data_IF_383851408677
#
_entry.id   IF_383851408677
#
_cell.length_a   1.000
_cell.length_b   1.000
_cell.length_c   1.000
_cell.angle_alpha   90.00
_cell.angle_beta   90.00
_cell.angle_gamma   90.00
#
_symmetry.space_group_name_H-M   'P 1'
#
loop_
_entity.id
_entity.type
_entity.pdbx_description
1 polymer ?
#
# COMPACT_ATOMS: atom_id res chain seq x y z
N UNK A 1 12.25 1.26 3.80
CA UNK A 1 12.66 1.51 4.88
C UNK A 1 12.10 2.10 6.34
N UNK A 2 11.46 2.83 5.97
CA UNK A 2 11.29 3.42 7.54
C UNK A 2 9.94 2.53 8.06
N UNK A 3 9.20 2.12 6.95
CA UNK A 3 7.92 0.98 7.60
C UNK A 3 8.35 -0.26 8.25
N UNK A 4 9.56 -0.72 7.42
CA UNK A 4 10.13 -2.20 7.81
C UNK A 4 10.86 -1.66 9.63
N UNK A 5 11.68 -0.40 9.30
CA UNK A 5 11.82 -0.49 10.85
C UNK A 5 10.83 -0.52 11.99
N UNK A 6 9.75 0.37 11.29
CA UNK A 6 8.94 0.06 12.66
C UNK A 6 7.98 -0.78 12.81
N UNK A 7 7.87 -2.38 11.91
CA UNK A 7 7.84 -3.36 12.20
C UNK A 7 9.01 -3.72 13.32
N UNK A 8 9.85 -3.59 13.18
CA UNK A 8 11.15 -4.30 14.63
C UNK A 8 11.08 -2.82 15.79
N UNK A 9 10.08 -2.58 15.96
CA UNK A 9 10.02 -1.50 16.98
C UNK A 9 10.87 -0.47 16.94
N UNK A 10 11.35 -0.01 15.94
CA UNK A 10 12.10 0.90 15.84
C UNK A 10 11.85 2.68 15.53
N UNK A 11 11.44 3.48 16.63
CA UNK A 11 10.67 4.84 15.82
C UNK A 11 11.76 5.36 15.13
N UNK A 12 11.63 5.87 13.64
CA UNK A 12 12.13 6.85 13.21
C UNK A 12 12.36 8.32 13.79
N UNK A 13 12.99 8.80 13.88
CA UNK A 13 12.83 10.25 14.48
C UNK A 13 13.54 10.95 14.00
N UNK A 14 13.98 11.07 12.38
CA UNK A 14 14.57 12.32 11.58
C UNK A 14 14.66 11.56 10.38
N UNK A 15 14.76 12.04 9.06
CA UNK A 15 14.35 12.02 7.86
C UNK A 15 15.94 12.97 7.16
N UNK A 16 16.90 13.12 6.25
CA UNK A 16 17.59 13.67 6.26
C UNK A 16 18.04 13.50 4.77
N UNK A 17 18.09 14.83 3.30
CA UNK A 17 18.41 14.30 2.47
C UNK A 17 20.18 16.04 2.51
N UNK A 18 20.82 14.93 2.21
CA UNK A 18 22.23 16.06 1.82
C UNK A 18 22.80 16.30 0.55
N UNK A 19 23.66 17.03 0.12
CA UNK A 19 23.99 17.17 -0.71
C UNK A 19 25.45 16.05 -0.46
N UNK A 20 25.56 15.87 -2.10
CA UNK A 20 27.01 15.04 -2.08
C UNK A 20 28.48 16.12 -1.49
N UNK A 21 28.75 16.44 -0.35
CA UNK A 21 29.52 17.00 0.15
C UNK A 21 30.33 16.41 1.17
N UNK A 22 31.70 16.21 1.63
CA UNK A 22 32.33 15.62 2.84
C UNK A 22 31.81 16.07 4.08
N UNK A 23 31.92 17.43 3.57
CA UNK A 23 31.48 18.06 4.88
C UNK A 23 30.55 18.43 5.38
N UNK A 24 29.38 18.24 4.61
CA UNK A 24 27.82 18.28 4.76
C UNK A 24 27.72 16.93 5.20
N UNK A 25 28.02 15.94 4.99
CA UNK A 25 27.74 14.17 4.56
C UNK A 25 28.49 13.93 6.60
N UNK A 26 29.52 14.57 7.02
CA UNK A 26 30.54 14.91 7.92
C UNK A 26 29.95 15.38 9.33
N UNK A 27 29.55 16.27 9.20
CA UNK A 27 28.24 17.07 9.90
C UNK A 27 27.17 16.34 10.30
N UNK A 28 26.16 15.71 9.29
CA UNK A 28 24.86 15.50 9.55
C UNK A 28 25.34 14.04 10.46
N UNK A 29 25.83 12.89 9.92
CA UNK A 29 26.72 12.00 10.43
C UNK A 29 26.76 11.84 11.74
N UNK A 30 27.92 12.78 12.11
CA UNK A 30 28.45 13.05 13.36
C UNK A 30 27.24 13.53 14.30
N UNK A 31 26.16 14.72 14.02
CA UNK A 31 25.08 15.15 14.42
C UNK A 31 24.09 14.02 15.11
N UNK A 32 23.71 13.54 14.03
CA UNK A 32 22.86 11.75 14.00
C UNK A 32 23.51 10.67 14.95
N UNK A 33 25.09 10.65 14.62
CA UNK A 33 24.95 9.49 15.17
C UNK A 33 25.30 9.62 17.26
N UNK A 34 25.61 11.02 17.69
CA UNK A 34 25.36 11.77 19.08
C UNK A 34 24.05 11.53 19.77
N UNK A 35 22.79 11.60 18.67
CA UNK A 35 21.42 11.60 19.15
C UNK A 35 20.43 10.28 19.09
N UNK A 36 21.02 8.98 18.26
CA UNK A 36 20.06 8.33 17.89
C UNK A 36 20.74 6.97 17.95
N UNK A 37 19.91 6.16 18.63
CA UNK A 37 20.53 4.79 18.18
C UNK A 37 21.00 4.05 17.33
N UNK A 38 20.62 4.70 16.08
CA UNK A 38 20.65 3.88 14.65
C UNK A 38 20.78 4.94 13.62
N UNK A 39 22.41 4.92 13.10
CA UNK A 39 22.16 6.06 11.61
C UNK A 39 22.13 5.32 10.58
N UNK A 40 21.32 5.13 9.55
CA UNK A 40 21.33 4.53 8.47
C UNK A 40 21.36 5.24 7.50
N UNK A 41 22.52 5.29 6.26
CA UNK A 41 22.85 6.12 5.24
C UNK A 41 22.29 5.46 3.62
N UNK A 42 21.93 5.75 2.85
CA UNK A 42 21.94 5.47 1.26
C UNK A 42 22.51 5.88 0.14
N UNK A 43 23.44 5.72 -0.40
CA UNK A 43 23.94 6.47 -1.42
C UNK A 43 25.23 6.92 -1.11
N UNK A 44 26.06 7.41 -2.43
CA UNK A 44 27.43 8.46 -2.50
C UNK A 44 28.26 6.90 -1.77
N UNK A 45 28.11 5.77 -2.58
CA UNK A 45 29.44 4.83 -2.78
C UNK A 45 29.74 3.85 -3.87
N UNK A 46 29.63 4.49 -4.52
CA UNK A 46 29.76 4.11 -5.92
C UNK A 46 30.95 4.93 -6.56
N UNK A 47 31.35 4.22 -7.50
CA UNK A 47 32.93 4.78 -7.95
C UNK A 47 32.86 6.41 -9.08
N UNK A 48 31.88 7.20 -8.67
CA UNK A 48 31.91 8.45 -9.24
C UNK A 48 32.13 9.41 -8.59
N UNK A 49 32.54 10.51 -8.97
CA UNK A 49 33.40 11.95 -8.37
C UNK A 49 32.34 12.50 -6.92
N UNK A 50 31.57 11.97 -6.94
CA UNK A 50 30.17 12.73 -6.37
C UNK A 50 29.94 11.58 -5.15
N UNK A 51 30.38 10.29 -5.39
CA UNK A 51 30.24 9.67 -4.28
C UNK A 51 31.57 9.71 -3.23
N UNK A 52 30.62 10.72 -2.19
CA UNK A 52 31.56 10.53 -1.11
C UNK A 52 31.27 10.36 0.51
N UNK A 53 30.46 9.58 0.05
CA UNK A 53 29.61 8.75 1.93
C UNK A 53 30.99 8.17 2.82
N UNK A 54 31.64 7.88 2.12
CA UNK A 54 32.98 6.85 2.85
C UNK A 54 34.14 7.85 3.41
N UNK A 55 33.99 9.05 2.64
CA UNK A 55 35.27 10.05 2.67
C UNK A 55 34.23 10.94 4.17
N UNK A 56 33.16 11.25 3.59
CA UNK A 56 32.40 11.78 4.93
C UNK A 56 32.20 10.96 6.27
N UNK A 57 32.01 10.03 6.04
CA UNK A 57 31.93 9.26 6.82
C UNK A 57 33.37 8.84 7.95
N UNK A 58 34.43 8.66 7.34
CA UNK A 58 35.71 8.85 7.97
C UNK A 58 36.11 10.00 8.66
N UNK A 59 35.79 11.12 8.06
CA UNK A 59 35.73 12.37 8.63
C UNK A 59 35.03 12.75 9.73
N UNK A 60 33.54 12.41 9.80
CA UNK A 60 32.44 12.11 11.27
C UNK A 60 33.13 11.55 12.15
N UNK A 61 34.12 10.62 11.62
CA UNK A 61 35.09 9.51 13.24
C UNK A 61 36.09 9.82 13.34
N UNK A 62 36.58 11.08 12.66
CA UNK A 62 38.38 11.53 12.76
C UNK A 62 39.12 9.87 12.65
N UNK A 63 38.51 9.27 11.25
CA UNK A 63 39.16 8.05 10.77
C UNK A 63 40.15 8.22 9.60
N UNK A 64 40.82 7.05 8.83
CA UNK A 64 41.15 7.24 7.84
C UNK A 64 40.66 6.20 6.35
N UNK A 65 40.71 6.59 5.43
CA UNK A 65 40.26 5.80 4.89
C UNK A 65 41.40 4.67 4.13
N UNK A 66 41.03 3.57 3.82
CA UNK A 66 41.99 2.21 3.33
C UNK A 66 41.59 1.57 2.56
N UNK A 67 42.19 0.50 1.36
CA UNK A 67 41.44 -0.29 0.31
C UNK A 67 41.08 -1.23 1.32
N UNK A 68 39.84 -1.66 1.69
CA UNK A 68 39.73 -2.81 2.42
C UNK A 68 40.34 -4.62 1.88
N UNK A 69 40.84 -5.48 1.97
CA UNK A 69 41.19 -6.55 0.99
C UNK A 69 40.07 -7.06 0.51
N UNK A 70 39.33 -7.37 1.09
CA UNK A 70 37.89 -8.20 0.78
C UNK A 70 37.06 -7.36 -0.05
N UNK A 71 36.77 -6.06 -0.25
CA UNK A 71 35.97 -5.33 -1.05
C UNK A 71 36.95 -5.42 -2.23
N UNK A 72 38.55 -5.05 -2.15
CA UNK A 72 39.24 -5.23 -3.64
C UNK A 72 38.91 -6.51 -4.51
N UNK A 73 39.22 -7.50 -3.75
CA UNK A 73 38.61 -8.85 -4.08
C UNK A 73 37.07 -8.92 -4.84
N UNK A 74 36.43 -8.21 -4.07
CA UNK A 74 35.05 -8.58 -4.61
C UNK A 74 34.95 -7.71 -5.61
N UNK A 75 35.39 -6.34 -5.72
CA UNK A 75 35.19 -5.61 -7.22
C UNK A 75 36.13 -6.28 -8.30
N UNK A 76 37.37 -6.70 -8.06
CA UNK A 76 38.10 -7.88 -9.09
C UNK A 76 37.38 -8.41 -9.61
N UNK A 77 36.28 -9.31 -9.02
CA UNK A 77 35.48 -10.32 -9.39
C UNK A 77 33.97 -10.10 -9.89
N UNK A 78 33.65 -9.11 -9.56
CA UNK A 78 32.53 -8.96 -9.78
C UNK A 78 32.04 -7.63 -10.91
N UNK A 79 33.31 -6.60 -10.81
CA UNK A 79 33.11 -5.70 -11.90
C UNK A 79 34.18 -5.92 -12.90
N UNK A 80 35.19 -7.33 -13.06
CA UNK A 80 36.04 -7.10 -13.70
C UNK A 80 37.12 -6.08 -14.26
N UNK A 81 37.51 -5.62 -12.83
CA UNK A 81 38.21 -4.49 -12.72
C UNK A 81 39.47 -5.39 -12.37
N UNK A 82 40.16 -5.30 -13.90
CA UNK A 82 41.51 -6.34 -14.33
C UNK A 82 42.59 -5.45 -14.11
N UNK A 83 42.43 -4.02 -14.48
CA UNK A 83 43.51 -3.06 -13.94
C UNK A 83 43.13 -1.93 -12.64
N UNK A 84 44.86 -1.92 -11.73
CA UNK A 84 44.76 -1.26 -10.88
C UNK A 84 43.97 0.21 -10.72
N UNK A 85 44.36 0.54 -11.90
CA UNK A 85 44.06 2.08 -12.15
C UNK A 85 42.35 2.52 -12.36
N UNK A 86 41.98 1.09 -12.07
CA UNK A 86 40.08 1.24 -12.37
C UNK A 86 39.07 1.80 -11.50
N UNK A 87 38.26 3.11 -11.70
CA UNK A 87 37.65 3.89 -10.77
C UNK A 87 36.79 2.83 -9.56
N UNK A 88 36.41 1.54 -10.27
CA UNK A 88 35.79 0.27 -9.84
C UNK A 88 36.04 0.63 -8.42
N UNK A 89 37.51 0.73 -8.53
CA UNK A 89 38.13 0.15 -7.02
C UNK A 89 38.19 1.17 -5.85
N UNK A 90 37.63 2.90 -6.02
CA UNK A 90 36.57 3.81 -5.04
C UNK A 90 35.73 2.99 -3.90
N UNK A 91 35.41 2.16 -4.65
CA UNK A 91 34.00 1.16 -3.66
C UNK A 91 34.92 0.66 -2.68
N UNK A 92 35.73 0.09 -2.98
CA UNK A 92 36.70 -0.05 -1.63
C UNK A 92 37.71 0.44 -0.77
N UNK A 93 37.50 1.91 -1.01
CA UNK A 93 38.61 2.78 -0.03
C UNK A 93 37.29 2.81 0.94
N UNK A 94 37.17 2.60 1.85
CA UNK A 94 36.41 2.53 3.19
C UNK A 94 37.10 2.82 4.63
N UNK A 95 36.59 3.51 5.40
CA UNK A 95 37.14 3.82 6.79
C UNK A 95 37.98 3.35 7.28
N UNK A 96 38.88 2.80 8.27
CA UNK A 96 39.82 1.75 8.27
C UNK A 96 39.14 0.98 9.71
N UNK A 97 38.24 1.94 10.38
CA UNK A 97 38.03 1.20 11.86
C UNK A 97 36.60 0.89 11.46
N UNK A 98 35.98 0.97 9.84
CA UNK A 98 34.61 0.32 9.48
C UNK A 98 34.18 -1.30 9.33
N UNK A 99 33.46 -1.82 9.58
CA UNK A 99 33.71 -3.24 9.59
C UNK A 99 32.28 -3.80 8.36
N UNK A 100 32.78 -4.89 7.50
CA UNK A 100 31.85 -5.33 6.46
C UNK A 100 30.62 -6.45 6.75
N UNK A 101 29.31 -6.14 6.68
CA UNK A 101 28.67 -6.99 7.21
C UNK A 101 27.88 -7.61 6.09
N UNK A 102 27.84 -8.91 5.77
CA UNK A 102 27.38 -10.18 5.09
C UNK A 102 26.37 -10.64 5.14
N UNK A 103 25.23 -10.05 4.24
CA UNK A 103 23.81 -10.97 5.08
C UNK A 103 23.68 -12.30 4.51
N UNK A 104 23.36 -12.91 4.71
CA UNK A 104 22.59 -14.47 4.28
C UNK A 104 21.45 -14.53 3.13
N UNK A 105 21.85 -15.17 1.86
CA UNK A 105 20.49 -15.31 0.63
C UNK A 105 19.71 -16.34 1.49
N UNK A 106 18.71 -16.21 2.02
CA UNK A 106 17.44 -17.19 2.37
C UNK A 106 17.39 -18.07 1.39
N UNK A 107 17.28 -18.22 0.53
CA UNK A 107 17.22 -19.22 -0.63
C UNK A 107 18.34 -20.26 -0.90
N UNK A 108 19.38 -19.76 -0.43
CA UNK A 108 20.86 -20.19 -0.65
C UNK A 108 21.82 -20.30 0.21
N UNK A 109 21.54 -20.16 1.43
CA UNK A 109 21.92 -20.11 2.25
C UNK A 109 23.39 -19.72 2.59
N UNK A 110 23.57 -18.87 1.23
CA UNK A 110 25.10 -18.51 1.37
C UNK A 110 25.25 -16.67 1.54
N UNK A 111 26.53 -16.08 1.77
CA UNK A 111 26.41 -14.61 1.80
C UNK A 111 26.45 -13.99 0.43
N UNK A 112 25.56 -12.97 1.33
CA UNK A 112 25.71 -11.83 -0.46
C UNK A 112 27.23 -11.71 -0.57
N UNK A 113 26.77 -11.20 -1.88
CA UNK A 113 28.36 -11.15 -3.14
C UNK A 113 28.90 -9.20 -2.31
N UNK A 114 28.07 -8.78 -2.10
CA UNK A 114 28.26 -7.69 -1.66
C UNK A 114 28.05 -7.60 -0.59
N UNK A 115 28.80 -6.16 0.47
CA UNK A 115 28.51 -6.04 1.79
C UNK A 115 27.64 -5.06 2.21
N UNK A 116 27.15 -4.56 3.37
CA UNK A 116 27.15 -2.71 3.92
C UNK A 116 28.19 -3.05 4.82
N UNK A 117 28.72 -1.78 5.06
CA UNK A 117 29.41 -1.51 6.28
C UNK A 117 29.22 -0.72 7.53
N UNK A 118 29.77 -1.06 8.65
CA UNK A 118 29.11 -0.27 9.75
C UNK A 118 30.10 0.32 10.08
N UNK A 119 29.96 1.93 11.18
CA UNK A 119 31.25 2.47 11.53
C UNK A 119 30.65 2.67 12.64
N UNK A 120 30.77 2.48 14.31
CA UNK A 120 30.00 2.83 15.50
C UNK A 120 28.75 2.41 15.09
N UNK A 121 27.03 3.36 15.43
CA UNK A 121 26.27 2.94 15.32
C UNK A 121 25.41 3.51 13.76
N UNK A 122 26.53 3.78 12.80
CA UNK A 122 26.12 4.50 11.54
C UNK A 122 26.50 3.10 10.32
N UNK A 123 24.98 3.30 9.97
CA UNK A 123 25.21 2.03 8.77
C UNK A 123 25.32 2.28 7.30
N UNK A 124 25.70 2.08 6.31
CA UNK A 124 26.15 2.43 5.26
C UNK A 124 25.67 1.59 4.20
N UNK A 125 24.40 1.78 3.37
CA UNK A 125 23.92 0.98 2.19
C UNK A 125 24.07 1.96 0.43
N UNK A 126 24.39 1.30 -0.17
CA UNK A 126 24.12 1.49 -1.60
C UNK A 126 22.55 2.41 -2.08
N UNK A 127 22.64 3.26 -2.87
CA UNK A 127 21.58 4.38 -2.84
C UNK A 127 20.97 3.63 -4.40
N UNK A 128 21.43 2.75 -4.69
CA UNK A 128 20.58 2.00 -5.88
C UNK A 128 19.38 1.15 -5.29
N UNK A 129 18.19 1.64 -5.57
CA UNK A 129 16.72 0.54 -4.90
C UNK A 129 17.12 -1.03 -4.67
N UNK A 130 17.35 -1.50 -5.68
CA UNK A 130 18.02 -2.65 -5.80
C UNK A 130 19.02 -3.57 -5.43
N UNK A 131 20.06 -3.08 -4.70
CA UNK A 131 21.39 -3.13 -4.02
C UNK A 131 20.93 -3.16 -2.57
N UNK A 132 20.36 -1.75 -2.65
CA UNK A 132 19.87 -1.04 -0.94
C UNK A 132 18.81 -2.43 0.04
N UNK A 133 17.53 -2.78 -1.11
CA UNK A 133 16.81 -3.17 -0.37
C UNK A 133 17.23 -4.46 -0.23
N UNK A 134 18.37 -5.67 -1.13
CA UNK A 134 19.45 -6.72 -0.69
C UNK A 134 20.14 -6.84 0.29
N UNK A 135 21.17 -5.49 0.41
CA UNK A 135 21.26 -5.39 1.90
C UNK A 135 20.72 -4.65 2.99
N UNK A 136 19.77 -4.15 2.98
CA UNK A 136 18.72 -3.74 4.36
C UNK A 136 18.40 -4.69 4.35
N UNK A 137 18.21 -6.20 3.96
CA UNK A 137 16.83 -6.95 4.06
C UNK A 137 17.73 -8.30 5.34
N UNK A 138 18.95 -8.01 5.42
CA UNK A 138 19.71 -8.59 6.02
C UNK A 138 19.83 -8.19 7.68
N UNK A 139 19.92 -6.85 7.28
CA UNK A 139 20.24 -5.94 8.80
C UNK A 139 18.36 -5.89 9.44
N UNK A 140 17.48 -5.56 8.49
CA UNK A 140 16.24 -6.20 9.08
C UNK A 140 15.82 -7.61 9.37
N UNK A 141 16.37 -8.66 8.99
CA UNK A 141 16.24 -9.88 9.76
C UNK A 141 16.53 -10.32 11.08
N UNK A 142 18.40 -9.11 11.19
CA UNK A 142 19.00 -9.56 12.38
C UNK A 142 17.94 -8.62 13.62
N UNK A 143 17.43 -7.26 13.00
CA UNK A 143 17.08 -6.45 13.99
C UNK A 143 15.11 -7.33 14.36
N UNK A 144 14.80 -7.85 13.32
CA UNK A 144 13.46 -8.68 14.00
C UNK A 144 13.85 -9.29 14.99
N UNK A 145 14.54 -10.14 14.65
CA UNK A 145 15.23 -11.59 15.71
C UNK A 145 15.92 -10.90 16.99
N UNK A 146 16.04 -9.94 16.91
CA UNK A 146 16.71 -9.12 18.18
C UNK A 146 15.97 -8.55 19.40
N UNK A 147 15.01 -7.77 18.43
CA UNK A 147 14.04 -6.91 19.12
C UNK A 147 12.45 -7.50 19.09
N UNK A 148 12.17 -7.50 20.54
CA UNK A 148 11.52 -7.80 21.11
C UNK A 148 10.14 -7.48 21.20
N UNK A 149 10.31 -5.76 21.02
CA UNK A 149 9.65 -4.67 20.62
C UNK A 149 9.14 -4.58 20.13
N UNK A 150 7.51 -4.56 19.79
CA UNK A 150 6.66 -4.01 18.46
C UNK A 150 6.24 -3.01 18.90
N UNK A 151 5.91 -2.34 18.17
CA UNK A 151 4.54 -1.14 18.16
C UNK A 151 3.27 -1.43 17.72
N UNK A 152 2.30 -1.16 18.68
CA UNK A 152 1.09 -1.32 18.41
C UNK A 152 0.19 -0.15 17.79
N UNK A 153 -0.16 -0.76 16.52
CA UNK A 153 -1.19 0.60 16.10
C UNK A 153 -2.23 0.42 16.17
N UNK A 154 -3.28 0.95 16.87
CA UNK A 154 -4.88 0.56 16.89
C UNK A 154 -5.21 2.19 15.63
N UNK A 155 -6.67 1.66 15.02
CA UNK A 155 -7.50 2.75 14.46
C UNK A 155 -8.78 3.36 14.98
N UNK A 156 -9.05 4.56 14.77
CA UNK A 156 -10.35 4.59 15.22
C UNK A 156 -11.23 5.83 14.21
N UNK A 157 -12.40 5.25 13.57
CA UNK A 157 -13.09 6.09 12.87
C UNK A 157 -13.58 7.05 12.99
N UNK A 158 -13.73 7.97 12.65
CA UNK A 158 -14.99 9.21 13.57
C UNK A 158 -16.02 9.70 12.26
N UNK A 159 -17.09 9.86 12.55
CA UNK A 159 -18.07 10.52 11.62
C UNK A 159 -18.38 12.06 12.21
N UNK A 160 -17.75 12.44 12.44
CA UNK A 160 -17.70 13.71 13.18
C UNK A 160 -15.78 14.73 12.96
N UNK A 161 -16.38 16.22 12.26
CA UNK A 161 -15.34 17.00 12.54
C UNK A 161 -13.93 16.59 13.35
N UNK A 162 -13.10 17.07 13.34
CA UNK A 162 -11.54 17.32 14.44
C UNK A 162 -12.06 18.01 15.83
N UNK A 163 -12.60 19.46 15.26
CA UNK A 163 -13.14 20.24 16.71
C UNK A 163 -14.17 19.19 17.80
N UNK A 164 -15.20 18.60 17.02
CA UNK A 164 -15.83 17.89 17.95
C UNK A 164 -15.02 16.88 19.04
N UNK A 165 -13.83 16.39 18.95
CA UNK A 165 -13.37 15.09 19.32
C UNK A 165 -11.89 16.10 20.02
N UNK A 166 -11.48 17.15 19.38
CA UNK A 166 -9.87 17.65 20.17
C UNK A 166 -10.00 17.74 21.31
N UNK A 167 -11.04 18.35 22.12
CA UNK A 167 -10.43 18.36 23.86
C UNK A 167 -10.56 16.84 24.42
N UNK A 168 -11.16 16.00 23.97
CA UNK A 168 -11.11 14.40 24.76
C UNK A 168 -9.28 13.74 24.00
N UNK A 169 -9.33 14.36 23.04
CA UNK A 169 -7.97 13.94 22.43
C UNK A 169 -6.66 14.57 23.09
N UNK A 170 -6.92 15.99 23.40
CA UNK A 170 -6.14 16.57 24.25
C UNK A 170 -5.68 16.08 25.38
N UNK A 171 -6.83 15.62 26.28
CA UNK A 171 -6.91 14.97 27.69
C UNK A 171 -6.23 13.48 27.57
N UNK A 172 -6.83 12.91 26.23
CA UNK A 172 -5.78 11.56 26.48
C UNK A 172 -4.19 11.39 26.21
N UNK A 173 -3.69 12.42 25.78
CA UNK A 173 -2.81 12.32 25.07
C UNK A 173 -1.95 13.11 26.57
N UNK A 174 -2.36 13.79 27.33
CA UNK A 174 -1.80 14.26 28.50
C UNK A 174 -1.82 12.86 29.43
N UNK A 175 -3.16 12.00 29.86
CA UNK A 175 -3.42 11.11 30.53
C UNK A 175 -2.73 9.83 29.94
N UNK A 176 -1.86 9.85 28.80
CA UNK A 176 -1.01 8.00 28.22
C UNK A 176 0.06 9.16 27.81
N UNK A 177 0.94 9.49 27.93
CA UNK A 177 2.21 10.00 27.85
C UNK A 177 3.56 9.13 27.49
N UNK A 178 3.13 8.00 26.82
CA UNK A 178 3.64 6.68 26.13
C UNK A 178 3.33 6.65 25.06
N UNK A 179 1.71 7.25 24.84
CA UNK A 179 1.10 6.44 23.66
C UNK A 179 1.03 7.93 22.52
N UNK A 180 1.37 7.53 21.53
CA UNK A 180 1.63 8.16 20.23
C UNK A 180 0.01 8.62 19.56
N UNK A 181 -0.32 9.43 19.59
CA UNK A 181 -1.78 10.25 18.66
C UNK A 181 -1.58 10.66 17.51
N UNK A 182 -2.21 10.35 16.51
CA UNK A 182 -2.53 11.06 15.32
C UNK A 182 -3.87 11.30 15.02
N UNK A 183 -4.32 12.49 14.61
CA UNK A 183 -5.49 13.17 13.98
C UNK A 183 -5.51 13.17 12.15
N UNK A 184 -6.06 12.21 11.93
CA UNK A 184 -6.27 12.73 9.96
C UNK A 184 -7.56 13.05 9.39
N UNK A 185 -8.11 14.67 9.37
CA UNK A 185 -9.23 14.35 8.83
C UNK A 185 -9.51 13.96 7.14
N UNK A 186 -10.28 13.39 6.87
CA UNK A 186 -11.01 13.29 5.53
C UNK A 186 -11.63 13.96 4.31
N UNK A 187 -11.48 14.66 3.23
CA UNK A 187 -12.90 14.72 2.83
C UNK A 187 -13.36 14.33 1.91
N UNK A 188 -13.13 13.05 1.21
CA UNK A 188 -13.64 12.42 0.16
C UNK A 188 -14.11 10.87 1.21
N UNK A 189 -14.48 10.86 1.65
CA UNK A 189 -15.00 9.50 2.41
C UNK A 189 -16.61 9.55 2.89
N UNK A 190 -17.48 9.07 2.81
CA UNK A 190 -18.60 9.12 3.17
C UNK A 190 -19.23 8.32 4.77
N UNK A 191 -18.13 7.75 4.64
CA UNK A 191 -17.71 6.75 5.72
C UNK A 191 -17.90 7.27 6.90
N UNK A 192 -16.58 7.74 7.21
CA UNK A 192 -16.07 9.22 8.14
C UNK A 192 -15.53 10.23 7.70
N UNK A 193 -15.07 10.84 8.64
CA UNK A 193 -14.73 12.42 8.46
C UNK A 193 -13.23 12.73 8.99
N UNK A 194 -13.13 11.90 9.59
CA UNK A 194 -11.42 12.02 10.58
C UNK A 194 -11.32 10.53 11.08
N UNK A 195 -10.18 10.22 11.20
CA UNK A 195 -9.56 8.66 11.65
C UNK A 195 -8.53 9.26 12.68
N UNK A 196 -8.08 8.86 13.88
CA UNK A 196 -7.19 8.50 14.67
C UNK A 196 -6.38 7.08 14.94
N UNK A 197 -5.32 7.67 15.01
CA UNK A 197 -4.34 6.65 15.33
C UNK A 197 -3.53 6.66 16.57
N UNK A 198 -3.95 5.63 17.57
CA UNK A 198 -3.27 5.09 18.18
C UNK A 198 -1.92 4.05 18.54
N UNK A 199 -1.10 4.79 19.04
CA UNK A 199 0.41 4.19 18.96
C UNK A 199 1.08 4.16 20.30
N UNK A 200 1.51 2.87 20.70
CA UNK A 200 2.65 2.58 21.42
C UNK A 200 3.35 1.30 21.37
N UNK A 201 4.35 1.12 22.08
CA UNK A 201 5.01 -0.62 22.03
C UNK A 201 4.49 -1.19 23.19
N UNK A 202 3.39 -0.76 24.11
CA UNK A 202 3.07 -2.01 24.87
C UNK A 202 1.12 -1.72 24.31
N UNK A 203 0.85 -3.18 24.06
CA UNK A 203 -0.85 -3.41 23.93
C UNK A 203 -1.67 -3.10 24.58
N UNK A 204 -1.54 -3.27 26.03
CA UNK A 204 -2.60 -2.59 27.59
C UNK A 204 -2.84 -1.15 27.27
N UNK A 205 -1.55 -0.62 27.01
CA UNK A 205 -1.49 1.10 27.06
C UNK A 205 -2.30 1.46 25.89
N UNK A 206 -1.95 1.10 24.36
CA UNK A 206 -2.99 0.65 23.32
C UNK A 206 -4.10 1.20 23.67
N UNK A 207 -4.92 -0.02 24.09
CA UNK A 207 -5.49 -0.32 24.00
C UNK A 207 -6.99 0.54 25.51
N UNK A 208 -6.10 0.68 26.54
CA UNK A 208 -6.54 1.59 27.35
C UNK A 208 -6.84 3.38 27.00
N UNK A 209 -5.29 3.31 25.93
CA UNK A 209 -5.60 4.70 25.97
C UNK A 209 -7.07 4.80 24.49
N UNK A 210 -7.58 3.69 23.97
CA UNK A 210 -8.31 3.87 23.31
C UNK A 210 -9.58 3.50 23.35
N UNK A 211 -9.78 2.72 24.48
CA UNK A 211 -11.34 2.83 25.30
C UNK A 211 -11.12 4.20 26.21
N UNK A 212 -10.05 4.61 26.53
CA UNK A 212 -10.78 6.46 27.34
C UNK A 212 -10.73 6.95 26.18
N UNK A 213 -10.12 7.14 25.34
CA UNK A 213 -10.54 8.22 24.00
C UNK A 213 -11.82 8.09 23.37
N UNK A 214 -12.75 6.58 23.46
CA UNK A 214 -13.71 6.48 23.03
C UNK A 214 -14.70 6.95 24.38
N UNK A 215 -14.57 6.55 25.36
CA UNK A 215 -15.73 7.38 26.73
C UNK A 215 -16.21 8.60 26.52
N UNK A 216 -14.50 9.13 26.31
CA UNK A 216 -14.61 10.79 26.56
C UNK A 216 -15.16 11.25 25.30
N UNK A 217 -16.05 10.40 24.20
CA UNK A 217 -16.56 11.36 23.22
C UNK A 217 -17.96 10.50 22.97
N UNK A 218 -19.19 11.06 21.85
CA UNK A 218 -20.14 10.45 21.89
C UNK A 218 -20.41 8.91 21.15
N UNK A 219 -20.92 7.91 21.70
CA UNK A 219 -20.55 6.42 20.96
C UNK A 219 -20.94 7.13 19.97
N UNK A 220 -22.19 8.09 19.41
CA UNK A 220 -22.43 7.47 18.04
C UNK A 220 -21.49 8.24 16.67
N UNK A 221 -20.51 8.99 17.36
CA UNK A 221 -19.63 9.29 16.20
C UNK A 221 -18.67 8.71 15.65
N UNK A 222 -18.78 7.28 16.56
CA UNK A 222 -17.65 5.84 16.24
C UNK A 222 -18.20 5.25 14.71
N UNK A 223 -17.51 4.77 13.91
CA UNK A 223 -17.70 4.05 12.87
C UNK A 223 -16.68 2.85 12.71
N UNK A 224 -17.56 1.79 13.03
CA UNK A 224 -16.62 0.08 12.36
C UNK A 224 -16.16 0.42 11.06
N UNK A 225 -14.88 0.57 10.53
CA UNK A 225 -14.26 0.55 9.15
C UNK A 225 -13.51 -0.13 8.62
N UNK A 226 -13.48 -0.91 7.37
CA UNK A 226 -12.51 -1.96 7.63
C UNK A 226 -11.74 -1.08 6.15
N UNK A 227 -10.72 -1.11 5.91
CA UNK A 227 -9.21 -0.72 5.11
C UNK A 227 -9.14 -1.58 4.17
N UNK A 228 -9.35 -3.08 4.32
CA UNK A 228 -8.72 -3.79 3.54
C UNK A 228 -10.33 -4.97 3.08
N UNK A 229 -11.34 -4.75 2.76
CA UNK A 229 -12.59 -5.38 2.83
C UNK A 229 -12.44 -6.35 1.43
N UNK A 230 -11.32 -5.86 0.71
CA UNK A 230 -10.67 -7.15 -0.49
C UNK A 230 -10.16 -8.62 0.42
N UNK A 231 -9.63 -8.46 1.32
CA UNK A 231 -8.59 -9.17 2.45
C UNK A 231 -9.46 -9.77 3.17
N UNK A 232 -9.51 -11.61 2.82
CA UNK A 232 -10.26 -12.22 3.58
C UNK A 232 -11.90 -12.27 3.44
N UNK A 233 -12.01 -11.79 2.29
CA UNK A 233 -12.97 -11.21 1.51
C UNK A 233 -14.35 -12.37 1.68
N UNK A 234 -13.73 -13.74 1.80
CA UNK A 234 -15.24 -14.63 2.08
C UNK A 234 -15.34 -14.72 2.87
N UNK A 235 -14.58 -14.74 4.24
CA UNK A 235 -15.37 -14.91 5.62
C UNK A 235 -16.10 -13.49 6.03
N UNK A 236 -15.12 -12.36 5.28
CA UNK A 236 -16.28 -10.98 5.58
C UNK A 236 -17.64 -11.11 4.81
N UNK A 237 -17.64 -11.59 3.66
CA UNK A 237 -19.24 -11.93 3.25
C UNK A 237 -20.08 -13.00 3.78
N UNK A 238 -19.38 -14.03 4.00
CA UNK A 238 -19.87 -14.93 5.14
C UNK A 238 -20.92 -14.49 6.46
N UNK A 239 -20.04 -13.47 7.68
CA UNK A 239 -20.65 -12.57 8.50
C UNK A 239 -21.66 -11.62 8.19
N UNK A 240 -21.51 -10.91 6.83
CA UNK A 240 -22.38 -10.10 6.26
C UNK A 240 -23.52 -11.14 6.13
N UNK A 241 -23.84 -11.88 5.60
CA UNK A 241 -24.88 -12.80 5.17
C UNK A 241 -25.39 -13.32 6.53
N UNK A 242 -24.50 -13.36 7.55
CA UNK A 242 -25.57 -13.90 8.73
C UNK A 242 -26.32 -12.49 9.64
N UNK A 243 -25.84 -11.51 8.94
CA UNK A 243 -25.85 -10.36 9.96
C UNK A 243 -27.46 -9.77 8.73
N UNK A 244 -27.53 -10.28 7.95
CA UNK A 244 -29.11 -9.93 7.52
C UNK A 244 -29.61 -11.03 6.89
N UNK A 245 -30.61 -11.76 7.59
CA UNK A 245 -30.81 -13.21 7.16
C UNK A 245 -32.14 -12.74 6.69
N UNK A 246 -33.19 -11.91 6.26
CA UNK A 246 -34.02 -11.41 5.56
C UNK A 246 -33.99 -11.43 4.02
N UNK A 247 -32.58 -10.52 3.67
CA UNK A 247 -32.18 -10.22 2.09
C UNK A 247 -31.28 -11.09 1.59
N UNK A 248 -30.52 -12.40 2.79
CA UNK A 248 -30.02 -13.28 2.43
C UNK A 248 -29.78 -13.53 0.85
N UNK A 249 -31.00 -14.09 0.62
CA UNK A 249 -31.21 -14.86 -0.89
C UNK A 249 -31.05 -13.83 -1.87
N UNK A 250 -31.37 -12.82 -1.96
CA UNK A 250 -30.86 -12.27 -3.04
C UNK A 250 -29.51 -11.77 -3.03
N UNK A 251 -28.50 -11.49 -1.60
CA UNK A 251 -27.44 -11.44 -2.49
C UNK A 251 -26.40 -12.73 -2.51
N UNK A 252 -27.43 -13.90 -2.17
CA UNK A 252 -26.68 -15.45 -2.38
C UNK A 252 -26.96 -15.91 -4.06
N UNK A 253 -28.22 -15.15 -4.47
CA UNK A 253 -28.30 -15.64 -5.81
C UNK A 253 -27.37 -14.64 -6.55
N UNK A 254 -27.21 -13.35 -6.69
CA UNK A 254 -26.35 -12.88 -7.27
C UNK A 254 -25.09 -13.05 -7.20
N UNK A 255 -24.31 -13.80 -6.28
CA UNK A 255 -22.97 -14.31 -6.22
C UNK A 255 -22.97 -15.11 -7.17
N UNK A 256 -24.13 -16.43 -7.09
CA UNK A 256 -24.00 -17.45 -8.15
C UNK A 256 -24.55 -17.12 -9.24
N UNK A 257 -25.21 -15.86 -9.51
CA UNK A 257 -25.11 -15.08 -11.11
C UNK A 257 -23.19 -14.72 -11.81
N UNK A 258 -23.03 -14.45 -10.69
CA UNK A 258 -21.57 -13.93 -11.16
C UNK A 258 -20.30 -14.70 -11.05
N UNK A 259 -20.72 -16.40 -10.34
CA UNK A 259 -20.22 -17.13 -10.42
C UNK A 259 -19.80 -18.32 -11.98
N UNK A 260 -21.22 -17.86 -12.05
CA UNK A 260 -21.80 -18.46 -13.87
C UNK A 260 -20.56 -17.58 -14.78
N UNK A 261 -21.09 -16.22 -14.60
CA UNK A 261 -19.78 -15.80 -15.79
C UNK A 261 -18.40 -16.09 -15.41
N UNK A 262 -17.91 -15.94 -14.19
CA UNK A 262 -16.62 -16.32 -13.98
C UNK A 262 -16.11 -18.01 -14.26
N UNK A 263 -16.89 -19.03 -15.32
CA UNK A 263 -16.67 -20.19 -15.66
C UNK A 263 -15.43 -19.62 -17.02
N UNK A 264 -15.37 -18.76 -17.37
CA UNK A 264 -14.43 -18.32 -18.62
C UNK A 264 -14.12 -16.81 -18.31
N UNK A 265 -13.08 -16.82 -16.82
CA UNK A 265 -12.74 -15.14 -16.74
C UNK A 265 -12.43 -14.20 -17.86
N UNK A 266 -12.02 -14.76 -19.02
CA UNK A 266 -11.25 -14.15 -20.32
C UNK A 266 -12.43 -13.66 -20.89
N UNK A 267 -13.33 -14.34 -21.05
CA UNK A 267 -14.57 -13.61 -21.95
C UNK A 267 -15.45 -12.31 -21.21
N UNK A 268 -15.35 -12.04 -19.96
CA UNK A 268 -15.70 -11.04 -19.03
C UNK A 268 -15.43 -10.17 -18.28
N UNK A 269 -15.58 -8.71 -18.94
CA UNK A 269 -14.69 -7.68 -18.22
C UNK A 269 -15.85 -6.74 -17.12
N UNK A 270 -15.69 -6.15 -16.42
CA UNK A 270 -16.31 -5.09 -15.52
C UNK A 270 -15.91 -4.14 -15.90
N UNK A 271 -17.10 -3.12 -16.06
CA UNK A 271 -17.36 -1.62 -16.29
C UNK A 271 -17.09 -0.66 -14.72
N UNK A 272 -15.86 0.09 -14.72
CA UNK A 272 -15.56 0.58 -13.33
C UNK A 272 -15.47 1.99 -13.46
N UNK A 273 -16.39 2.90 -12.87
CA UNK A 273 -17.32 3.90 -13.04
C UNK A 273 -16.82 5.26 -11.82
N UNK A 274 -16.20 4.60 -10.94
CA UNK A 274 -16.31 5.35 -9.48
C UNK A 274 -17.70 4.84 -8.48
N UNK A 275 -18.22 4.35 -9.09
CA UNK A 275 -19.69 4.23 -9.02
C UNK A 275 -19.84 3.34 -7.38
N UNK A 276 -20.30 3.55 -6.12
CA UNK A 276 -20.51 2.16 -5.38
C UNK A 276 -21.22 0.67 -5.97
N UNK A 277 -21.79 1.04 -6.96
CA UNK A 277 -22.25 -0.14 -7.92
C UNK A 277 -21.42 -1.04 -8.49
N UNK A 278 -20.33 -0.01 -8.84
CA UNK A 278 -19.21 -0.67 -9.65
C UNK A 278 -18.23 -1.53 -8.88
N UNK A 279 -17.96 -0.77 -7.01
CA UNK A 279 -17.08 -1.75 -6.28
C UNK A 279 -18.29 -2.49 -6.06
N UNK A 280 -19.75 -2.77 -5.55
CA UNK A 280 -19.95 -4.29 -5.55
C UNK A 280 -20.01 -5.27 -6.35
N UNK A 281 -19.98 -4.83 -7.66
CA UNK A 281 -19.72 -5.87 -8.83
C UNK A 281 -18.49 -6.53 -8.55
N UNK A 282 -17.58 -5.36 -8.25
CA UNK A 282 -16.06 -5.59 -8.55
C UNK A 282 -15.48 -6.72 -7.48
N UNK A 283 -16.16 -6.44 -6.16
CA UNK A 283 -15.65 -6.94 -4.87
C UNK A 283 -16.33 -8.49 -5.13
N UNK A 284 -17.83 -8.70 -5.23
CA UNK A 284 -18.61 -9.90 -5.40
C UNK A 284 -17.94 -10.63 -6.69
N UNK A 285 -17.35 -10.36 -7.72
CA UNK A 285 -16.48 -10.81 -8.48
C UNK A 285 -14.95 -11.61 -8.06
N UNK A 286 -14.39 -10.74 -6.80
CA UNK A 286 -13.24 -11.08 -6.52
C UNK A 286 -13.67 -11.98 -5.03
N UNK A 287 -14.93 -11.80 -4.87
CA UNK A 287 -15.55 -12.85 -3.74
C UNK A 287 -15.02 -14.30 -4.71
N UNK A 288 -15.57 -14.58 -5.97
CA UNK A 288 -15.97 -15.50 -6.58
C UNK A 288 -14.66 -16.07 -7.01
N UNK A 289 -13.49 -15.08 -7.03
CA UNK A 289 -12.22 -15.61 -7.58
C UNK A 289 -11.59 -16.03 -6.57
N UNK A 290 -12.05 -15.39 -5.27
CA UNK A 290 -11.37 -16.38 -3.65
C UNK A 290 -11.67 -17.72 -3.46
N UNK A 291 -13.09 -17.88 -3.86
CA UNK A 291 -13.62 -19.05 -3.88
C UNK A 291 -13.01 -20.05 -4.92
N UNK A 292 -12.91 -19.87 -6.12
CA UNK A 292 -12.13 -20.63 -7.06
C UNK A 292 -10.56 -20.69 -7.32
N UNK A 293 -9.96 -20.91 -6.05
CA UNK A 293 -8.84 -20.68 -5.94
C UNK A 293 -7.57 -20.30 -7.22
N UNK A 294 -8.42 -19.45 -7.93
CA UNK A 294 -7.20 -19.10 -9.26
C UNK A 294 -6.71 -17.45 -8.99
N UNK A 295 -5.62 -17.72 -9.51
CA UNK A 295 -4.72 -16.27 -9.38
C UNK A 295 -4.77 -15.05 -10.62
N UNK A 296 -6.00 -15.65 -11.61
CA UNK A 296 -6.20 -14.98 -13.25
C UNK A 296 -6.81 -13.58 -12.28
N UNK A 297 -6.18 -12.58 -13.04
CA UNK A 297 -6.77 -11.15 -12.90
C UNK A 297 -8.19 -10.97 -13.20
N UNK A 298 -8.58 -10.00 -12.46
CA UNK A 298 -10.21 -9.76 -13.13
C UNK A 298 -10.13 -8.81 -13.98
N UNK A 299 -10.36 -8.55 -14.77
CA UNK A 299 -10.65 -7.97 -16.00
C UNK A 299 -11.99 -6.81 -16.15
N UNK A 300 -11.43 -5.87 -15.76
CA UNK A 300 -12.31 -4.69 -15.51
C UNK A 300 -11.68 -4.08 -17.18
N UNK A 301 -13.10 -2.58 -17.51
CA UNK A 301 -12.88 -1.70 -18.07
C UNK A 301 -13.39 -0.03 -17.88
N UNK A 302 -12.34 1.23 -17.69
CA UNK A 302 -12.53 2.18 -17.84
C UNK A 302 -12.40 3.08 -18.75
N UNK A 303 -13.91 3.75 -18.82
CA UNK A 303 -13.74 5.05 -19.94
C UNK A 303 -13.78 6.25 -19.48
N UNK A 304 -12.19 6.33 -19.85
CA UNK A 304 -11.19 7.49 -19.64
C UNK A 304 -12.36 8.88 -19.68
N UNK A 305 -12.39 9.81 -19.60
CA UNK A 305 -13.22 11.27 -20.27
C UNK A 305 -12.14 11.84 -20.20
N UNK A 306 -12.08 13.04 -21.40
CA UNK A 306 -10.98 14.36 -21.80
C UNK A 306 -10.43 14.96 -20.48
N UNK A 307 -11.20 14.60 -19.25
CA UNK A 307 -11.25 15.64 -17.91
C UNK A 307 -11.57 15.08 -17.02
N UNK A 308 -10.56 14.29 -16.27
CA UNK A 308 -11.50 12.97 -15.14
C UNK A 308 -10.66 13.89 -14.02
N UNK A 309 -11.79 14.06 -12.70
CA UNK A 309 -11.18 14.11 -11.93
C UNK A 309 -10.20 13.09 -11.17
N UNK A 310 -9.43 14.12 -9.64
CA UNK A 310 -8.33 13.40 -9.30
C UNK A 310 -8.60 12.43 -8.55
N UNK A 311 -9.68 12.43 -7.72
CA UNK A 311 -10.49 11.28 -6.95
C UNK A 311 -10.87 10.29 -7.84
N UNK A 312 -11.51 10.46 -9.06
CA UNK A 312 -11.42 9.10 -9.55
C UNK A 312 -10.36 8.12 -10.35
N UNK A 313 -9.25 8.84 -10.70
CA UNK A 313 -7.82 8.50 -10.86
C UNK A 313 -7.39 7.99 -9.81
N UNK A 314 -7.37 8.10 -8.77
CA UNK A 314 -6.63 7.58 -7.55
C UNK A 314 -7.56 6.31 -7.29
N UNK A 315 -9.16 6.66 -6.98
CA UNK A 315 -10.10 5.25 -6.99
C UNK A 315 -9.46 4.08 -8.01
N UNK A 316 -9.29 4.55 -9.43
CA UNK A 316 -8.97 3.22 -10.23
C UNK A 316 -8.24 2.72 -9.78
N UNK A 317 -6.89 3.61 -9.63
CA UNK A 317 -5.55 3.29 -9.32
C UNK A 317 -5.48 2.19 -7.80
N UNK A 318 -6.29 2.35 -6.87
CA UNK A 318 -6.24 2.23 -5.85
C UNK A 318 -7.41 0.87 -6.04
N UNK A 319 -8.36 0.57 -6.67
CA UNK A 319 -9.09 -0.33 -7.04
C UNK A 319 -8.30 -1.60 -7.85
N UNK A 320 -7.73 -1.00 -8.97
CA UNK A 320 -6.85 -2.03 -9.76
C UNK A 320 -5.73 -2.65 -9.13
N UNK A 321 -5.19 -1.94 -8.02
CA UNK A 321 -4.37 -2.56 -6.57
C UNK A 321 -4.89 -3.54 -5.78
N UNK A 322 -5.41 -2.94 -5.12
CA UNK A 322 -6.52 -3.97 -3.97
C UNK A 322 -7.18 -5.09 -4.49
N UNK A 323 -8.00 -4.75 -5.75
CA UNK A 323 -8.19 -6.12 -6.36
C UNK A 323 -7.58 -7.05 -7.44
N UNK A 324 -6.24 -6.85 -7.62
CA UNK A 324 -5.55 -7.27 -8.75
C UNK A 324 -6.42 -7.48 -10.12
N UNK A 325 -6.66 -6.28 -10.66
CA UNK A 325 -7.39 -5.96 -11.94
C UNK A 325 -6.37 -5.89 -12.93
N UNK A 326 -7.16 -6.50 -14.14
CA UNK A 326 -6.05 -6.30 -15.38
C UNK A 326 -7.33 -5.21 -16.26
N UNK A 327 -7.15 -4.13 -15.59
CA UNK A 327 -7.84 -2.81 -16.33
C UNK A 327 -7.36 -2.21 -17.69
N UNK A 328 -8.38 -1.96 -18.53
CA UNK A 328 -8.63 -1.76 -19.92
C UNK A 328 -8.77 -0.39 -19.77
N UNK A 329 -8.08 1.18 -20.56
CA UNK A 329 -8.81 2.19 -20.53
C UNK A 329 -8.91 2.59 -21.84
N UNK A 330 -10.09 2.91 -22.25
CA UNK A 330 -11.11 3.52 -23.55
C UNK A 330 -11.50 4.42 -23.21
N UNK A 331 -11.06 5.54 -24.19
CA UNK A 331 -11.58 6.64 -24.05
C UNK A 331 -12.87 7.04 -25.23
N UNK A 332 -13.88 8.15 -23.55
CA UNK A 332 -14.89 7.84 -23.45
C UNK A 332 -15.97 8.59 -24.60
N UNK A 333 -15.21 9.30 -25.37
CA UNK A 333 -15.43 9.38 -27.04
C UNK A 333 -15.37 8.86 -28.12
N UNK A 334 -14.93 7.41 -27.39
CA UNK A 334 -14.69 6.18 -28.52
C UNK A 334 -15.80 5.04 -28.24
N UNK A 335 -16.34 4.42 -29.40
CA UNK A 335 -17.46 3.30 -28.97
C UNK A 335 -17.03 2.19 -28.70
N UNK A 336 -17.69 1.14 -27.80
CA UNK A 336 -17.50 0.09 -27.51
C UNK A 336 -16.97 -0.95 -28.56
N UNK A 337 -16.79 -0.64 -29.62
CA UNK A 337 -15.82 -1.49 -30.55
C UNK A 337 -14.51 -1.40 -30.53
N UNK A 338 -13.95 -0.22 -29.52
CA UNK A 338 -12.53 -0.35 -29.75
C UNK A 338 -12.10 -1.26 -28.30
N UNK A 339 -13.03 -1.28 -27.64
CA UNK A 339 -13.02 -2.29 -26.46
C UNK A 339 -13.00 -3.99 -26.93
N UNK A 340 -13.70 -4.55 -28.05
CA UNK A 340 -14.06 -5.13 -28.12
C UNK A 340 -12.98 -5.70 -29.10
N UNK A 341 -12.10 -4.40 -29.79
CA UNK A 341 -10.77 -4.75 -30.68
C UNK A 341 -9.79 -5.00 -29.78
N UNK A 342 -9.39 -4.46 -28.29
CA UNK A 342 -8.62 -4.46 -27.06
C UNK A 342 -9.00 -5.96 -26.47
N UNK A 343 -9.84 -6.31 -26.38
CA UNK A 343 -10.29 -7.44 -25.72
C UNK A 343 -11.36 -8.28 -26.29
N UNK A 344 -10.38 -9.69 -28.02
CA UNK A 344 -11.32 -9.89 -28.59
C UNK A 344 -12.02 -11.38 -28.23
N UNK A 345 -11.10 -11.38 -26.83
CA UNK A 345 -11.98 -12.50 -25.99
C UNK A 345 -13.58 -12.10 -25.65
N UNK A 346 -13.18 -11.10 -25.50
CA UNK A 346 -14.62 -10.40 -24.55
C UNK A 346 -15.88 -10.70 -25.35
N UNK A 347 -16.76 -11.25 -24.56
CA UNK A 347 -18.38 -11.97 -24.70
C UNK A 347 -19.16 -11.35 -23.41
N UNK A 348 -19.16 -10.51 -22.51
CA UNK A 348 -19.68 -10.31 -21.52
C UNK A 348 -19.36 -8.37 -20.40
N UNK A 349 -20.16 -7.58 -21.05
CA UNK A 349 -19.97 -6.75 -20.33
C UNK A 349 -20.51 -6.06 -18.97
N UNK A 350 -19.60 -7.01 -17.63
CA UNK A 350 -20.88 -6.39 -16.66
C UNK A 350 -20.79 -4.67 -16.01
N UNK A 351 -22.37 -4.12 -15.96
CA UNK A 351 -21.97 -3.05 -15.45
C UNK A 351 -22.97 -2.79 -14.36
N UNK A 352 -23.08 -2.49 -13.14
CA UNK A 352 -23.63 -2.19 -11.50
C UNK A 352 -24.48 -1.10 -11.94
N UNK A 353 -25.72 -1.15 -12.15
CA UNK A 353 -26.63 -0.65 -11.59
C UNK A 353 -27.75 -0.81 -11.08
N UNK A 354 -28.20 -0.46 -9.69
CA UNK A 354 -29.49 -0.81 -8.76
C UNK A 354 -30.74 -0.23 -9.59
N UNK A 355 -31.73 -0.97 -9.42
CA UNK A 355 -33.05 -0.63 -10.76
C UNK A 355 -33.97 0.73 -9.48
N UNK A 356 -33.55 1.73 -10.12
CA UNK A 356 -35.11 2.82 -10.16
C UNK A 356 -35.75 2.34 -11.04
N UNK A 357 -36.99 2.46 -10.23
CA UNK A 357 -38.39 1.87 -11.12
C UNK A 357 -38.68 1.83 -12.49
N UNK A 358 -37.99 0.46 -12.17
CA UNK A 358 -38.08 -0.73 -13.78
C UNK A 358 -37.60 -0.27 -15.20
N UNK A 359 -36.76 0.88 -14.83
CA UNK A 359 -36.24 1.01 -16.45
C UNK A 359 -35.01 0.97 -16.15
N UNK A 360 -34.46 -0.40 -17.30
CA UNK A 360 -32.79 -0.39 -17.08
C UNK A 360 -32.53 0.59 -18.39
N UNK A 361 -31.99 1.84 -17.55
CA UNK A 361 -31.18 2.77 -18.68
C UNK A 361 -29.87 2.40 -19.21
N UNK A 362 -29.75 1.48 -18.95
CA UNK A 362 -28.35 1.41 -19.05
C UNK A 362 -28.04 0.14 -20.76
N UNK A 363 -29.37 -0.42 -20.65
CA UNK A 363 -29.23 -1.12 -21.67
C UNK A 363 -29.60 -0.29 -23.19
N UNK A 364 -29.94 0.96 -22.68
CA UNK A 364 -30.34 2.25 -23.55
C UNK A 364 -29.29 2.90 -24.22
N UNK A 365 -28.72 3.23 -23.42
CA UNK A 365 -27.52 4.10 -23.65
C UNK A 365 -26.33 3.00 -24.72
N UNK A 366 -26.35 1.78 -24.58
CA UNK A 366 -25.76 0.33 -25.25
C UNK A 366 -25.92 -0.46 -26.09
N UNK A 367 -27.42 -0.43 -26.01
CA UNK A 367 -28.48 -1.31 -27.24
C UNK A 367 -27.77 -0.57 -28.73
N UNK A 368 -27.57 0.64 -28.70
CA UNK A 368 -27.09 1.47 -30.53
C UNK A 368 -25.70 0.97 -30.25
N UNK A 369 -25.24 0.26 -29.47
CA UNK A 369 -23.60 0.14 -30.16
C UNK A 369 -23.27 -1.30 -30.11
N UNK A 370 -24.00 -1.88 -29.21
CA UNK A 370 -23.89 -3.52 -29.09
C UNK A 370 -24.68 -3.91 -30.82
N UNK A 371 -23.45 -4.39 -31.35
CA UNK A 371 -23.25 -5.62 -32.37
C UNK A 371 -23.86 -6.58 -31.64
N UNK A 372 -25.45 -7.19 -31.98
CA UNK A 372 -25.62 -7.72 -30.59
C UNK A 372 -25.35 -9.63 -30.85
N UNK A 373 -24.80 -9.77 -31.56
CA UNK A 373 -23.91 -11.00 -31.73
C UNK A 373 -22.38 -10.76 -31.48
N UNK A 374 -22.02 -10.29 -31.08
CA UNK A 374 -20.32 -10.11 -30.26
C UNK A 374 -20.17 -9.75 -28.90
N UNK A 375 -21.14 -8.56 -28.23
CA UNK A 375 -21.01 -8.40 -26.88
C UNK A 375 -22.17 -8.64 -26.11
N UNK A 376 -22.59 -9.04 -25.12
CA UNK A 376 -23.80 -9.14 -24.43
C UNK A 376 -23.05 -8.13 -22.74
N UNK A 377 -24.33 -6.99 -22.83
CA UNK A 377 -24.29 -6.09 -21.54
C UNK A 377 -24.81 -6.91 -20.41
N UNK A 378 -24.61 -7.05 -19.27
CA UNK A 378 -25.50 -7.40 -18.34
C UNK A 378 -25.24 -6.65 -17.34
N UNK A 379 -26.64 -6.31 -16.42
CA UNK A 379 -26.71 -5.66 -14.69
C UNK A 379 -26.93 -6.96 -14.10
N UNK A 380 -25.94 -7.68 -13.19
CA UNK A 380 -26.17 -8.06 -11.95
C UNK A 380 -26.75 -7.37 -10.99
N UNK A 381 -26.78 -6.06 -10.54
CA UNK A 381 -27.62 -5.16 -9.22
C UNK A 381 -29.02 -4.61 -10.15
N UNK A 382 -29.60 -5.32 -11.46
CA UNK A 382 -30.91 -5.28 -11.85
C UNK A 382 -31.80 -5.17 -10.80
N UNK A 383 -31.82 -6.28 -9.49
CA UNK A 383 -32.93 -6.55 -8.65
C UNK A 383 -32.64 -6.27 -7.75
N UNK A 384 -31.44 -5.74 -6.77
CA UNK A 384 -31.15 -4.48 -6.37
C UNK A 384 -32.07 -3.39 -5.76
N UNK A 385 -32.54 -3.04 -4.61
CA UNK A 385 -32.82 -1.54 -4.21
C UNK A 385 -31.47 -0.88 -3.39
N UNK A 386 -32.20 0.20 -3.90
CA UNK A 386 -31.08 1.16 -2.96
C UNK A 386 -30.91 0.85 -1.48
N UNK A 387 -31.64 0.42 -0.66
CA UNK A 387 -31.42 -0.50 0.60
C UNK A 387 -30.21 -1.49 0.37
N UNK A 388 -30.66 -2.28 -0.52
CA UNK A 388 -29.68 -3.32 -0.81
C UNK A 388 -27.94 -3.05 -1.03
N UNK A 389 -27.74 -1.82 -1.80
CA UNK A 389 -26.81 -1.45 -2.62
C UNK A 389 -26.10 -0.48 -0.89
N UNK A 390 -27.13 -0.07 -0.15
CA UNK A 390 -26.05 0.80 0.94
C UNK A 390 -26.06 -0.11 1.68
N UNK A 391 -26.59 -1.36 2.15
CA UNK A 391 -26.50 -2.34 3.42
C UNK A 391 -25.07 -2.92 2.96
N UNK A 392 -25.14 -3.75 1.38
CA UNK A 392 -23.57 -4.16 1.19
C UNK A 392 -22.53 -3.33 1.27
N UNK A 393 -22.88 -2.11 0.62
CA UNK A 393 -21.16 -1.85 0.19
C UNK A 393 -20.80 -1.22 1.75
N UNK A 394 -21.95 -0.42 2.96
CA UNK A 394 -21.58 0.04 3.92
C UNK A 394 -21.20 -1.00 5.51
N UNK A 395 -21.87 -2.50 4.92
CA UNK A 395 -21.78 -3.30 5.98
C UNK A 395 -20.00 -4.05 5.81
N UNK A 396 -19.23 -3.68 4.34
CA UNK A 396 -18.12 -4.58 3.85
C UNK A 396 -16.95 -3.25 3.87
N UNK A 397 -17.45 -1.97 4.10
CA UNK A 397 -16.63 -0.45 3.74
C UNK A 397 -15.80 -0.66 2.25
N UNK A 398 -17.10 -1.00 1.46
CA UNK A 398 -16.28 -0.52 -0.29
C UNK A 398 -16.19 0.78 -0.78
N UNK A 399 -14.93 0.85 -1.08
CA UNK A 399 -14.55 1.98 -1.65
C UNK A 399 -15.50 2.35 -2.62
N UNK A 400 -15.79 4.12 -3.17
CA UNK A 400 -16.03 4.46 -3.94
C UNK A 400 -15.96 6.15 -4.08
N UNK A 401 -16.17 6.75 -5.39
CA UNK A 401 -16.12 8.10 -5.25
C UNK A 401 -17.03 9.12 -4.78
N UNK A 402 -16.87 10.00 -4.04
CA UNK A 402 -18.19 10.77 -3.72
C UNK A 402 -18.15 12.06 -4.70
N UNK A 403 -18.82 11.96 -5.71
CA UNK A 403 -19.13 12.82 -6.22
C UNK A 403 -19.67 14.15 -5.42
N UNK A 404 -18.35 15.01 -5.34
CA UNK A 404 -18.82 16.92 -5.31
C UNK A 404 -19.72 17.26 -6.03
N UNK A 405 -20.91 17.38 -5.81
CA UNK A 405 -22.40 18.17 -6.12
C UNK A 405 -21.94 19.33 -5.87
#
# INVERSE_FOLDING_TARGET
MCSLLYKCGIKVKKISVISDSVEEISKEIRDASSKFTYVLTSGGIGPTHDDVTFEGLAKAFDDTLHYHPKLVDIIKNQFGAKDSLSPAYKMALIPKKASLKFNLNVRTGKPNAYPYIVLENVYVFPGSPVFFERSFRGLYEDLLSTTKKRFVKDEVFINAREEAFTNALSMVVKEFPNVSFGSYPVSNCRYYKAFVTIESDNESDTGSAKRRFCELNPADIFVKFDRTPHVDCVMKYDNFLQSCPHRRSIYEQLLEELRLFYRDPESVSIRMDGGVESSIVIHLAHICRARSNTNDKLRAVYFKEKRTPIDLEEYIKEMTDKYNLAVCTVEADKSINELISMQAHLRTLLVGKAGEDGVNEVNRGYAGASNADRLQINNPLRNWTNEDVWSFASSLSLPYVTTTT
#
